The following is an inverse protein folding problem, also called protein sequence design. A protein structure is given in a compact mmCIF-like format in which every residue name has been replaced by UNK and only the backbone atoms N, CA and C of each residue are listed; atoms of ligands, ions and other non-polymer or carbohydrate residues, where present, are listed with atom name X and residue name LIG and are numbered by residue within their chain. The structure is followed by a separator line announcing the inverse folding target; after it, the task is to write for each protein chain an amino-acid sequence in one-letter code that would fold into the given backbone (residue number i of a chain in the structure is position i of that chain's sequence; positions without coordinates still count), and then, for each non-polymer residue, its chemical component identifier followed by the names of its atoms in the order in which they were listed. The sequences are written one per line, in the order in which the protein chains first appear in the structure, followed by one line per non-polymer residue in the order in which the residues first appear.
data_IF_979907481504
#
_entry.id   IF_979907481504
#
_cell.length_a   1.000
_cell.length_b   1.000
_cell.length_c   1.000
_cell.angle_alpha   90.00
_cell.angle_beta   90.00
_cell.angle_gamma   90.00
#
_symmetry.space_group_name_H-M   'P 1'
#
loop_
_entity.id
_entity.type
_entity.pdbx_description
1 polymer ?
#
# COMPACT_ATOMS: atom_id res chain seq x y z
N UNK A 1 -25.04 -60.00 -44.82
CA UNK A 1 -23.89 -60.24 -44.17
C UNK A 1 -23.71 -59.94 -42.71
N UNK A 2 -23.67 -61.27 -41.81
CA UNK A 2 -24.15 -60.87 -40.56
C UNK A 2 -22.95 -60.81 -39.28
N UNK A 3 -23.44 -60.91 -37.96
CA UNK A 3 -22.97 -61.11 -36.73
C UNK A 3 -22.55 -60.46 -36.17
N UNK A 4 -23.39 -59.56 -34.90
CA UNK A 4 -22.89 -58.99 -33.46
C UNK A 4 -22.63 -60.67 -33.09
N UNK A 5 -21.55 -61.00 -32.14
CA UNK A 5 -21.44 -61.17 -30.58
C UNK A 5 -19.93 -62.11 -30.38
N UNK A 6 -19.79 -62.58 -29.89
CA UNK A 6 -20.06 -61.55 -28.14
C UNK A 6 -18.73 -61.27 -27.50
N UNK A 7 -18.67 -60.78 -26.12
CA UNK A 7 -18.15 -60.91 -25.51
C UNK A 7 -17.48 -62.05 -24.41
N UNK A 8 -16.28 -62.55 -23.62
CA UNK A 8 -16.47 -63.40 -22.53
C UNK A 8 -16.20 -63.03 -21.38
N UNK A 9 -17.12 -63.67 -20.48
CA UNK A 9 -17.26 -63.76 -19.16
C UNK A 9 -16.43 -64.53 -18.26
N UNK A 10 -15.49 -63.81 -17.07
CA UNK A 10 -15.84 -64.57 -16.11
C UNK A 10 -14.60 -65.36 -15.71
N UNK A 11 -13.80 -65.07 -14.53
CA UNK A 11 -13.35 -66.18 -13.80
C UNK A 11 -11.98 -66.74 -13.50
N UNK A 12 -10.93 -66.12 -12.54
CA UNK A 12 -10.82 -66.72 -11.62
C UNK A 12 -9.42 -67.88 -11.95
N UNK A 13 -8.18 -67.58 -11.30
CA UNK A 13 -7.55 -68.92 -10.44
C UNK A 13 -5.85 -68.09 -9.74
N UNK A 14 -6.37 -67.51 -9.03
CA UNK A 14 -4.72 -67.35 -7.85
C UNK A 14 -3.37 -66.47 -8.76
N UNK A 15 -3.28 -65.38 -7.38
CA UNK A 15 -1.92 -65.11 -6.67
C UNK A 15 -1.11 -65.94 -6.99
N UNK A 16 0.30 -65.19 -7.39
CA UNK A 16 1.42 -65.47 -7.16
C UNK A 16 2.34 -64.64 -6.90
N UNK A 17 3.25 -63.92 -5.86
CA UNK A 17 4.10 -62.80 -5.13
C UNK A 17 5.12 -62.92 -6.60
N UNK A 18 5.59 -61.53 -6.57
CA UNK A 18 6.59 -61.00 -7.47
C UNK A 18 6.57 -59.28 -6.91
N UNK A 19 6.91 -58.89 -5.86
CA UNK A 19 7.23 -57.77 -5.77
C UNK A 19 8.37 -56.99 -6.72
N UNK A 20 8.56 -55.73 -6.77
CA UNK A 20 9.41 -54.92 -7.93
C UNK A 20 8.50 -53.87 -7.94
N UNK A 21 8.45 -52.74 -6.98
CA UNK A 21 8.35 -51.16 -7.27
C UNK A 21 9.60 -50.80 -8.32
N UNK A 22 8.97 -49.96 -9.01
CA UNK A 22 9.19 -49.33 -9.77
C UNK A 22 9.03 -47.68 -9.08
N UNK A 23 10.12 -47.29 -8.14
CA UNK A 23 10.05 -45.63 -7.66
C UNK A 23 9.41 -44.74 -8.86
N UNK A 24 8.22 -44.21 -9.03
CA UNK A 24 8.35 -42.70 -9.56
C UNK A 24 8.95 -42.00 -9.25
N UNK A 25 10.01 -40.84 -9.14
CA UNK A 25 10.20 -39.84 -8.90
C UNK A 25 8.63 -38.89 -8.72
N UNK A 26 8.11 -38.57 -8.25
CA UNK A 26 7.02 -37.95 -7.97
C UNK A 26 7.73 -36.40 -7.95
N UNK A 27 7.60 -35.49 -9.20
CA UNK A 27 7.82 -33.95 -9.00
C UNK A 27 7.08 -33.80 -7.70
N UNK A 28 7.67 -33.20 -6.54
CA UNK A 28 7.09 -32.16 -5.28
C UNK A 28 7.01 -30.92 -6.00
N UNK A 29 5.35 -31.12 -6.42
CA UNK A 29 5.15 -29.02 -6.32
C UNK A 29 5.53 -28.78 -5.48
N UNK A 30 6.38 -28.01 -5.20
CA UNK A 30 7.14 -26.79 -4.44
C UNK A 30 6.04 -25.89 -4.02
N UNK A 31 5.28 -26.15 -3.01
CA UNK A 31 4.36 -25.39 -2.18
C UNK A 31 4.95 -23.85 -2.75
N UNK A 32 4.06 -22.86 -3.59
CA UNK A 32 4.07 -21.27 -3.58
C UNK A 32 4.99 -21.12 -1.95
N UNK A 33 5.97 -20.14 -1.98
CA UNK A 33 6.14 -19.50 -0.16
C UNK A 33 4.98 -19.06 0.60
N UNK A 34 4.69 -19.50 1.29
CA UNK A 34 3.89 -18.41 2.57
C UNK A 34 3.75 -16.77 2.40
N UNK A 35 2.80 -16.07 2.34
CA UNK A 35 3.18 -14.98 2.72
C UNK A 35 3.89 -14.57 3.77
N UNK A 36 4.03 -15.18 4.82
CA UNK A 36 4.51 -15.40 5.77
C UNK A 36 6.51 -15.55 5.70
N UNK A 37 6.41 -16.78 4.98
CA UNK A 37 7.61 -16.52 4.61
C UNK A 37 8.39 -15.48 3.84
N UNK A 38 7.88 -15.16 2.80
CA UNK A 38 8.01 -13.80 2.29
C UNK A 38 7.99 -12.86 2.75
N UNK A 39 7.44 -12.12 4.25
CA UNK A 39 8.12 -11.14 5.35
C UNK A 39 8.75 -11.85 5.97
N UNK A 40 9.35 -12.57 6.52
CA UNK A 40 10.74 -13.34 6.84
C UNK A 40 11.34 -12.94 5.95
N UNK A 41 11.55 -13.40 5.08
CA UNK A 41 12.48 -13.49 4.14
C UNK A 41 12.78 -11.78 3.15
N UNK A 42 12.12 -10.76 3.85
CA UNK A 42 12.18 -9.74 3.18
C UNK A 42 13.99 -9.10 3.41
N UNK A 43 14.44 -8.38 2.31
CA UNK A 43 15.41 -7.50 2.18
C UNK A 43 15.91 -6.80 3.44
N UNK A 44 16.69 -6.63 4.29
CA UNK A 44 17.13 -5.91 5.16
C UNK A 44 18.64 -5.23 5.25
N UNK A 45 19.42 -5.84 4.02
CA UNK A 45 20.83 -5.48 4.08
C UNK A 45 20.91 -4.67 2.74
N UNK A 46 21.86 -3.79 2.58
CA UNK A 46 21.93 -2.55 1.70
C UNK A 46 22.55 -3.39 0.41
N UNK A 47 23.16 -4.17 0.83
CA UNK A 47 24.66 -5.04 0.03
C UNK A 47 23.94 -6.03 -0.20
N UNK A 48 23.33 -6.43 0.05
CA UNK A 48 22.14 -7.39 -0.75
C UNK A 48 21.00 -7.13 -1.76
N UNK A 49 20.00 -5.91 -1.50
CA UNK A 49 19.73 -5.59 -2.50
C UNK A 49 20.10 -4.37 -3.60
N UNK A 50 21.61 -3.88 -3.29
CA UNK A 50 22.51 -3.69 -5.12
C UNK A 50 22.78 -5.16 -5.42
N UNK A 51 23.33 -5.90 -4.65
CA UNK A 51 23.09 -7.50 -5.83
C UNK A 51 22.40 -8.04 -6.38
N UNK A 52 20.50 -7.80 -5.76
CA UNK A 52 20.28 -7.95 -6.12
C UNK A 52 19.24 -7.82 -7.53
N UNK A 53 19.59 -6.01 -7.70
CA UNK A 53 19.92 -5.26 -8.73
C UNK A 53 20.39 -5.19 -9.96
N UNK A 54 21.57 -5.89 -9.70
CA UNK A 54 22.65 -5.86 -10.59
C UNK A 54 23.20 -4.41 -10.16
N UNK A 55 23.50 -3.68 -8.75
CA UNK A 55 23.85 -2.53 -8.69
C UNK A 55 25.52 -2.81 -8.23
N UNK A 56 26.40 -1.82 -8.27
CA UNK A 56 27.33 -1.90 -7.72
C UNK A 56 27.44 -1.69 -6.02
N UNK A 57 28.49 -2.40 -5.16
CA UNK A 57 27.74 -2.55 -3.52
C UNK A 57 28.59 -1.08 -2.64
N UNK A 58 29.44 -0.28 -3.45
CA UNK A 58 30.11 0.94 -3.34
C UNK A 58 29.28 2.32 -4.38
N UNK A 59 27.33 1.92 -4.63
CA UNK A 59 26.81 3.03 -5.41
C UNK A 59 26.87 4.25 -3.93
N UNK A 60 27.17 5.68 -5.22
CA UNK A 60 26.93 6.59 -4.70
C UNK A 60 25.50 7.46 -4.41
N UNK A 61 24.39 6.14 -4.59
CA UNK A 61 23.36 6.32 -4.31
C UNK A 61 22.82 5.51 -2.94
N UNK A 62 23.18 4.65 -2.29
CA UNK A 62 23.13 4.32 -1.11
C UNK A 62 23.60 5.22 -0.59
N UNK A 63 23.41 4.91 0.70
CA UNK A 63 24.18 5.42 2.15
C UNK A 63 25.41 4.77 2.48
N UNK A 64 26.04 5.21 3.67
CA UNK A 64 27.47 4.64 3.92
C UNK A 64 27.52 3.49 4.66
N UNK A 65 26.79 2.75 4.13
CA UNK A 65 26.58 1.00 4.12
C UNK A 65 26.00 0.65 5.68
N UNK A 66 25.45 1.87 6.00
CA UNK A 66 25.04 1.48 7.40
C UNK A 66 23.64 0.79 7.86
N UNK A 67 22.59 0.96 6.49
CA UNK A 67 21.60 0.00 6.79
C UNK A 67 20.69 0.73 7.78
N UNK A 68 20.94 0.88 8.59
CA UNK A 68 20.78 0.94 10.55
C UNK A 68 20.75 2.28 10.71
N UNK A 69 20.34 3.31 9.85
CA UNK A 69 19.75 4.20 10.47
C UNK A 69 18.30 4.34 10.63
N UNK A 70 17.74 5.60 11.65
CA UNK A 70 16.53 5.58 12.20
C UNK A 70 15.18 4.78 11.47
N UNK A 71 15.57 4.81 10.58
CA UNK A 71 14.83 4.21 9.24
C UNK A 71 15.47 3.09 8.19
N UNK A 72 15.46 1.53 8.90
CA UNK A 72 16.36 1.02 8.31
C UNK A 72 15.63 0.36 7.01
N UNK A 73 16.24 -0.47 6.27
CA UNK A 73 15.77 -1.10 5.13
C UNK A 73 14.95 -2.14 5.19
N UNK A 74 13.94 -2.38 4.83
CA UNK A 74 12.60 -3.16 4.66
C UNK A 74 12.32 -3.42 3.11
N UNK A 75 12.66 -4.52 2.65
CA UNK A 75 11.92 -4.77 1.21
C UNK A 75 11.39 -6.14 0.72
N UNK A 76 10.65 -6.39 0.33
CA UNK A 76 10.18 -8.16 0.29
C UNK A 76 10.65 -8.44 -1.38
N UNK A 77 11.27 -9.76 -1.45
CA UNK A 77 12.04 -9.84 -2.45
C UNK A 77 10.85 -9.56 -3.89
N UNK A 78 9.53 -10.21 -3.68
CA UNK A 78 8.46 -9.83 -4.31
C UNK A 78 8.40 -8.38 -5.11
N UNK A 79 8.49 -7.83 -4.39
CA UNK A 79 8.99 -5.98 -4.80
C UNK A 79 10.03 -5.93 -5.43
N UNK A 80 10.94 -6.45 -4.87
CA UNK A 80 12.69 -6.51 -5.66
C UNK A 80 12.56 -6.92 -6.86
N UNK A 81 12.00 -8.03 -7.30
CA UNK A 81 11.82 -8.77 -8.57
C UNK A 81 11.59 -7.39 -9.58
N UNK A 82 10.76 -6.43 -9.68
CA UNK A 82 9.96 -5.73 -10.20
C UNK A 82 10.93 -4.75 -10.30
N UNK A 83 11.67 -3.63 -10.03
CA UNK A 83 12.90 -2.98 -9.87
C UNK A 83 13.84 -3.70 -11.29
N UNK A 84 13.89 -2.64 -12.49
CA UNK A 84 14.74 -3.06 -13.74
C UNK A 84 16.23 -2.95 -12.82
N UNK A 85 16.55 -4.59 -13.41
CA UNK A 85 18.24 -4.69 -13.33
C UNK A 85 18.62 -3.62 -13.94
N UNK A 86 20.34 -3.09 -12.88
CA UNK A 86 21.12 -2.58 -13.33
C UNK A 86 21.09 -1.07 -13.88
N UNK A 87 19.67 -0.46 -13.67
CA UNK A 87 19.05 0.85 -13.18
C UNK A 87 19.45 1.18 -11.81
N UNK A 88 20.21 2.60 -12.06
CA UNK A 88 20.00 2.95 -10.45
C UNK A 88 19.31 4.35 -10.43
N UNK A 89 18.43 4.53 -11.09
CA UNK A 89 17.40 5.52 -11.52
C UNK A 89 15.65 5.13 -11.41
N UNK A 90 15.61 3.52 -11.34
CA UNK A 90 14.59 2.98 -11.39
C UNK A 90 13.68 3.27 -10.28
N UNK A 91 12.55 3.73 -11.05
CA UNK A 91 11.56 4.16 -9.90
C UNK A 91 10.91 3.11 -8.80
N UNK A 92 10.81 2.36 -8.78
CA UNK A 92 10.70 1.83 -7.56
C UNK A 92 11.55 1.35 -6.66
N UNK A 93 13.05 1.68 -7.23
CA UNK A 93 14.36 1.24 -6.46
C UNK A 93 14.31 2.14 -5.58
N UNK A 94 14.24 3.05 -6.07
CA UNK A 94 14.01 4.87 -5.32
C UNK A 94 13.11 4.95 -3.68
N UNK A 95 11.82 4.21 -4.27
CA UNK A 95 11.16 4.15 -3.30
C UNK A 95 11.76 3.11 -1.74
N UNK A 96 12.37 2.50 -1.85
CA UNK A 96 12.87 1.91 -1.21
C UNK A 96 14.67 1.82 -0.66
N UNK A 97 15.54 2.22 -1.47
CA UNK A 97 16.98 2.56 -1.55
C UNK A 97 17.24 3.84 -0.54
N UNK A 98 17.94 3.74 0.63
CA UNK A 98 17.92 4.55 2.11
C UNK A 98 19.06 5.42 1.20
N UNK A 99 18.66 6.70 0.98
CA UNK A 99 19.98 7.79 0.64
C UNK A 99 20.53 8.67 1.47
N UNK A 100 21.56 9.26 1.24
CA UNK A 100 22.56 10.30 2.38
C UNK A 100 21.49 11.50 2.15
N UNK A 101 20.61 11.92 1.64
CA UNK A 101 19.66 13.17 1.05
C UNK A 101 18.66 13.25 2.30
N UNK A 102 18.36 11.92 2.98
CA UNK A 102 17.64 11.08 4.02
C UNK A 102 18.27 12.15 5.22
N UNK A 103 19.73 12.65 5.86
CA UNK A 103 20.11 12.88 6.64
C UNK A 103 20.17 14.22 6.79
N UNK A 104 19.92 15.37 4.93
CA UNK A 104 20.51 16.55 4.97
C UNK A 104 18.69 17.03 4.93
N UNK A 105 17.68 17.53 6.02
CA UNK A 105 16.44 17.96 5.75
C UNK A 105 16.61 19.07 5.26
N UNK A 106 17.33 20.18 4.97
CA UNK A 106 17.63 20.78 4.29
C UNK A 106 17.33 21.28 3.11
N UNK A 107 17.95 20.14 2.18
CA UNK A 107 18.31 20.24 0.92
C UNK A 107 17.03 19.43 0.00
N UNK A 108 16.17 19.92 -0.53
CA UNK A 108 14.83 19.33 -1.44
C UNK A 108 15.77 18.89 -3.14
N UNK A 109 16.82 19.24 -3.40
CA UNK A 109 17.50 18.75 -4.31
C UNK A 109 18.44 20.74 -4.62
N UNK A 110 19.21 20.39 -5.78
CA UNK A 110 20.38 21.45 -6.79
C UNK A 110 19.65 22.52 -5.54
N UNK A 111 20.61 22.68 -4.71
CA UNK A 111 20.78 24.30 -3.57
C UNK A 111 19.30 24.84 -3.03
N UNK A 112 18.20 23.92 -3.34
CA UNK A 112 17.04 24.54 -2.54
C UNK A 112 16.85 24.20 -1.21
N UNK A 113 16.81 25.12 0.01
CA UNK A 113 16.77 24.80 1.32
C UNK A 113 15.01 24.55 1.56
N UNK A 114 15.15 22.98 1.94
CA UNK A 114 13.50 22.74 2.06
C UNK A 114 12.99 23.35 3.49
N UNK A 115 11.91 23.92 3.21
CA UNK A 115 11.18 24.67 4.98
C UNK A 115 10.10 23.29 5.38
N UNK A 116 9.91 23.46 6.65
CA UNK A 116 8.86 22.72 7.25
C UNK A 116 8.37 22.08 7.05
N UNK A 117 9.77 20.70 6.94
CA UNK A 117 9.89 19.45 7.19
C UNK A 117 9.85 18.82 8.68
N UNK A 118 8.99 18.12 9.45
CA UNK A 118 9.03 18.05 10.74
C UNK A 118 8.67 16.07 11.16
N UNK A 119 8.39 15.89 12.17
CA UNK A 119 8.36 14.54 12.35
C UNK A 119 6.68 13.83 12.43
N UNK A 120 5.76 15.20 12.63
CA UNK A 120 4.83 14.45 12.52
C UNK A 120 4.07 15.69 11.38
N UNK A 121 4.12 15.39 10.22
CA UNK A 121 3.58 16.20 8.96
C UNK A 121 2.28 16.54 8.99
N UNK A 122 1.35 15.52 9.37
CA UNK A 122 0.14 15.58 9.10
C UNK A 122 -0.79 15.59 10.91
N UNK A 123 -0.16 16.23 11.88
CA UNK A 123 -1.41 16.19 12.86
C UNK A 123 -1.48 15.03 13.67
N UNK A 124 -0.90 13.95 13.34
CA UNK A 124 -1.11 12.61 14.49
C UNK A 124 -1.57 12.38 15.51
N UNK A 125 -0.30 13.27 15.90
CA UNK A 125 -0.57 13.36 17.43
C UNK A 125 -0.92 14.11 18.35
N UNK A 126 -1.89 15.15 17.60
CA UNK A 126 -2.64 16.49 18.33
C UNK A 126 -3.92 15.41 17.82
N UNK A 127 -4.49 14.43 16.85
CA UNK A 127 -5.32 13.94 16.38
C UNK A 127 -5.87 12.62 17.72
N UNK A 128 -5.28 12.27 18.35
CA UNK A 128 -5.13 11.09 18.98
C UNK A 128 -6.24 11.47 20.32
N UNK A 129 -7.08 10.64 20.11
CA UNK A 129 -8.03 10.58 20.75
C UNK A 129 -8.14 9.28 22.19
N UNK A 130 -7.68 8.24 21.95
CA UNK A 130 -7.18 7.39 22.72
C UNK A 130 -6.04 6.47 22.11
N UNK A 131 -5.53 5.05 22.49
CA UNK A 131 -4.54 4.77 22.20
C UNK A 131 -4.84 3.73 20.64
N UNK A 132 -3.89 4.07 20.28
CA UNK A 132 -4.26 3.76 18.41
C UNK A 132 -5.20 4.45 17.92
N UNK A 133 -5.87 5.36 18.28
CA UNK A 133 -7.30 5.88 18.10
C UNK A 133 -7.14 7.58 17.36
N UNK A 134 -7.17 7.78 16.28
CA UNK A 134 -6.88 8.97 15.61
C UNK A 134 -8.51 9.65 15.07
N UNK A 135 -8.82 10.82 15.52
CA UNK A 135 -9.73 11.39 14.47
C UNK A 135 -9.28 13.05 14.43
N UNK A 136 -9.52 13.13 13.37
CA UNK A 136 -9.33 13.86 12.21
C UNK A 136 -10.69 14.87 11.77
N UNK A 137 -11.48 14.25 11.55
CA UNK A 137 -12.70 13.94 10.16
C UNK A 137 -14.05 13.80 11.03
N UNK A 138 -14.82 14.26 10.82
CA UNK A 138 -16.16 14.19 11.49
C UNK A 138 -16.64 12.88 10.46
N UNK A 139 -16.95 11.42 11.44
CA UNK A 139 -18.07 10.90 10.48
C UNK A 139 -16.97 9.32 10.67
N UNK A 140 -15.40 9.48 10.88
CA UNK A 140 -14.58 8.38 11.15
C UNK A 140 -13.50 8.81 11.55
N UNK A 141 -13.10 7.62 12.16
CA UNK A 141 -12.06 7.44 12.99
C UNK A 141 -11.02 6.48 12.44
N UNK A 142 -9.91 6.64 12.94
CA UNK A 142 -8.42 5.49 12.54
C UNK A 142 -7.98 5.24 13.25
N UNK A 143 -7.83 3.54 12.81
CA UNK A 143 -6.99 2.84 14.38
C UNK A 143 -5.85 2.53 13.74
N UNK A 144 -4.62 3.00 14.16
CA UNK A 144 -3.52 2.48 13.98
C UNK A 144 -3.28 1.50 14.88
N UNK A 145 -3.41 0.64 14.00
CA UNK A 145 -3.37 -0.97 14.43
C UNK A 145 -1.80 -0.94 14.91
N UNK A 146 -0.92 -1.17 13.91
CA UNK A 146 1.04 -1.60 14.16
C UNK A 146 1.82 -0.70 13.55
N UNK A 147 2.83 -0.64 14.23
CA UNK A 147 3.69 0.06 13.21
C UNK A 147 5.13 -1.65 12.59
N UNK A 148 4.29 -2.10 12.17
CA UNK A 148 4.78 -3.59 11.66
C UNK A 148 4.34 -2.72 10.35
N UNK A 149 5.58 -2.93 9.28
CA UNK A 149 5.22 -2.54 7.82
C UNK A 149 5.80 -4.04 6.93
N UNK A 150 5.55 -3.96 5.99
CA UNK A 150 6.33 -4.97 4.94
C UNK A 150 7.03 -4.31 4.23
N UNK A 151 6.93 -3.13 4.20
CA UNK A 151 8.12 -2.01 3.27
C UNK A 151 8.10 -0.91 3.80
N UNK A 152 9.74 -0.31 4.14
CA UNK A 152 9.66 0.79 4.47
C UNK A 152 9.90 1.94 2.60
N UNK A 153 9.39 2.43 3.03
CA UNK A 153 8.82 3.65 1.94
C UNK A 153 9.44 4.81 2.34
N UNK A 154 10.68 5.30 1.99
CA UNK A 154 11.65 6.24 1.99
C UNK A 154 10.95 7.58 2.29
N UNK A 155 9.34 7.50 1.71
CA UNK A 155 8.69 8.96 1.36
C UNK A 155 7.81 8.80 2.77
N UNK A 156 8.19 7.39 3.67
CA UNK A 156 6.59 7.17 4.95
C UNK A 156 6.78 8.28 5.79
N UNK A 157 5.24 8.89 5.80
CA UNK A 157 4.99 10.51 6.77
C UNK A 157 4.88 9.97 8.27
N UNK A 158 4.61 8.45 8.66
CA UNK A 158 4.88 7.92 9.66
C UNK A 158 6.24 7.36 9.75
N UNK A 159 7.38 7.54 9.57
CA UNK A 159 8.78 7.34 9.91
C UNK A 159 9.33 7.11 11.33
N UNK A 160 8.61 8.65 11.55
CA UNK A 160 8.58 8.91 13.21
C UNK A 160 7.87 8.85 13.78
N UNK A 161 6.51 8.06 13.89
CA UNK A 161 5.29 7.90 14.58
C UNK A 161 5.85 6.91 16.15
N UNK A 162 5.17 7.23 17.02
CA UNK A 162 5.61 6.59 18.14
C UNK A 162 4.61 5.36 18.36
N UNK A 163 5.07 4.39 18.01
CA UNK A 163 4.34 2.85 18.01
C UNK A 163 4.21 2.25 19.60
N UNK A 164 5.24 2.98 20.44
CA UNK A 164 4.80 2.72 21.71
C UNK A 164 3.95 2.34 22.56
N UNK A 165 3.23 2.78 22.02
CA UNK A 165 2.00 3.06 23.02
C UNK A 165 0.29 2.80 22.27
N UNK A 166 0.84 1.78 21.66
CA UNK A 166 0.05 1.19 20.64
C UNK A 166 -0.62 -0.21 21.41
N UNK A 167 -1.76 -0.25 21.82
CA UNK A 167 -2.67 -1.82 22.20
C UNK A 167 -1.63 -2.90 21.47
N UNK A 168 -1.29 -4.02 22.43
CA UNK A 168 -1.02 -5.45 22.34
C UNK A 168 -2.27 -6.43 22.14
N UNK A 169 -2.56 -7.36 21.11
CA UNK A 169 -2.89 -8.21 21.75
C UNK A 169 -4.78 -7.85 21.60
N UNK A 170 -5.36 -8.84 21.31
CA UNK A 170 -7.26 -8.38 20.88
C UNK A 170 -8.00 -7.72 22.11
N UNK A 171 -7.72 -7.82 23.96
CA UNK A 171 -7.99 -7.32 24.55
C UNK A 171 -8.03 -6.30 24.76
N UNK A 172 -6.76 -6.25 24.86
CA UNK A 172 -6.19 -4.49 24.71
C UNK A 172 -7.01 -3.21 23.75
N UNK A 173 -7.57 -4.15 22.82
CA UNK A 173 -8.45 -2.71 22.12
C UNK A 173 -9.85 -2.50 22.92
N UNK A 174 -10.35 -3.31 24.02
CA UNK A 174 -11.31 -3.26 24.56
C UNK A 174 -11.80 -2.21 24.67
N UNK A 175 -10.80 -0.88 25.40
CA UNK A 175 -11.01 0.09 25.10
C UNK A 175 -11.32 1.29 24.26
N UNK A 176 -10.50 1.27 23.16
CA UNK A 176 -11.07 1.72 22.12
C UNK A 176 -12.21 1.26 21.42
N UNK A 177 -12.77 0.57 21.35
CA UNK A 177 -13.64 -0.36 20.71
C UNK A 177 -14.88 0.19 22.01
N UNK A 178 -15.18 0.06 22.76
CA UNK A 178 -16.18 0.75 23.36
C UNK A 178 -16.20 2.34 23.66
N UNK A 179 -14.82 3.09 23.34
CA UNK A 179 -15.05 4.48 22.84
C UNK A 179 -15.98 4.82 21.23
N UNK A 180 -15.53 4.01 20.33
CA UNK A 180 -16.03 3.79 19.16
C UNK A 180 -18.09 3.57 18.97
N UNK A 181 -18.28 2.93 19.90
CA UNK A 181 -19.31 2.19 20.67
C UNK A 181 -20.09 3.19 21.22
N UNK A 182 -19.48 4.21 21.99
CA UNK A 182 -20.64 5.14 23.02
C UNK A 182 -20.06 6.43 21.48
N UNK A 183 -19.78 7.00 20.54
CA UNK A 183 -20.03 7.55 20.03
C UNK A 183 -20.59 7.18 18.22
N UNK A 184 -21.89 7.85 18.64
CA UNK A 184 -22.67 7.43 17.14
C UNK A 184 -22.75 7.87 16.01
N UNK A 185 -21.84 9.28 16.23
CA UNK A 185 -21.65 9.78 14.78
C UNK A 185 -20.43 9.05 13.91
N UNK A 186 -19.57 8.26 14.00
CA UNK A 186 -18.68 7.31 13.36
C UNK A 186 -19.14 6.28 12.90
N UNK A 187 -19.63 6.44 11.68
CA UNK A 187 -19.84 5.48 10.50
C UNK A 187 -19.04 4.60 9.93
N UNK A 188 -17.64 5.29 10.18
CA UNK A 188 -17.05 4.64 9.16
C UNK A 188 -15.27 4.17 9.91
N UNK A 189 -14.64 3.51 10.40
CA UNK A 189 -13.33 2.97 11.04
C UNK A 189 -12.50 3.27 9.68
N UNK A 190 -11.54 3.59 9.99
CA UNK A 190 -10.17 3.19 9.12
C UNK A 190 -9.31 2.18 9.45
N UNK A 191 -8.78 1.13 9.08
CA UNK A 191 -7.63 0.40 9.89
C UNK A 191 -6.56 0.81 9.29
N UNK A 192 -5.58 1.66 9.64
CA UNK A 192 -4.10 1.63 9.33
C UNK A 192 -2.60 1.31 10.39
N UNK A 193 -1.63 2.09 10.07
CA UNK A 193 -0.57 2.43 10.77
C UNK A 193 0.65 1.87 9.97
N UNK A 194 1.70 1.22 10.41
CA UNK A 194 2.65 0.13 9.32
C UNK A 194 1.97 0.01 8.16
N UNK A 195 1.39 -1.42 8.69
CA UNK A 195 0.43 -2.28 7.75
C UNK A 195 -0.41 -3.69 8.34
N UNK A 196 -1.61 -3.04 8.65
CA UNK A 196 -2.73 -3.98 9.46
C UNK A 196 -2.48 -5.72 8.23
N UNK A 197 -1.83 -5.16 7.31
CA UNK A 197 -2.63 -6.97 6.80
C UNK A 197 -0.87 -7.54 7.16
N UNK A 198 0.13 -6.99 7.48
CA UNK A 198 1.07 -7.86 8.30
C UNK A 198 0.46 -9.11 9.50
N UNK A 199 -0.59 -8.93 10.04
CA UNK A 199 -1.03 -9.61 10.77
C UNK A 199 -1.45 -10.48 10.70
N UNK A 200 -1.87 -11.61 11.04
CA UNK A 200 -2.61 -13.04 11.12
C UNK A 200 -3.97 -12.79 10.49
N UNK A 201 -4.94 -13.28 9.94
CA UNK A 201 -6.01 -13.37 9.81
C UNK A 201 -6.74 -13.11 10.97
N UNK A 202 -6.74 -14.24 11.87
CA UNK A 202 -7.72 -14.24 13.32
C UNK A 202 -6.97 -12.81 14.37
N UNK A 203 -5.46 -12.42 14.21
CA UNK A 203 -5.70 -10.72 14.71
C UNK A 203 -6.12 -10.05 14.19
N UNK A 204 -6.23 -9.89 12.61
CA UNK A 204 -6.71 -8.73 12.22
C UNK A 204 -8.52 -9.19 12.70
N UNK A 205 -9.00 -10.60 12.52
CA UNK A 205 -10.44 -10.63 12.86
C UNK A 205 -10.37 -10.60 14.25
N UNK A 206 -9.98 -10.70 15.52
CA UNK A 206 -10.32 -9.86 16.26
C UNK A 206 -10.69 -8.57 16.79
N UNK A 207 -9.62 -7.82 15.95
CA UNK A 207 -10.28 -6.18 15.82
C UNK A 207 -10.90 -6.01 14.80
N UNK A 208 -11.38 -6.00 13.65
CA UNK A 208 -12.97 -5.68 12.31
C UNK A 208 -13.98 -6.66 12.79
N UNK A 209 -13.95 -7.89 12.72
CA UNK A 209 -15.36 -8.07 13.54
C UNK A 209 -16.08 -7.57 14.61
N UNK A 210 -15.70 -7.34 15.88
CA UNK A 210 -16.51 -6.36 16.97
C UNK A 210 -16.49 -5.14 16.18
N UNK A 211 -15.74 -4.57 15.70
CA UNK A 211 -15.72 -3.08 15.13
C UNK A 211 -16.70 -3.17 14.07
N UNK A 212 -17.09 -4.07 13.11
CA UNK A 212 -17.58 -4.04 11.91
C UNK A 212 -19.53 -4.71 12.73
N UNK A 213 -19.49 -4.98 14.04
CA UNK A 213 -20.91 -5.71 14.82
C UNK A 213 -21.30 -4.24 15.68
N UNK A 214 -20.94 -2.65 15.76
CA UNK A 214 -21.52 -2.00 16.36
C UNK A 214 -22.53 -1.40 15.04
N UNK A 215 -23.84 -1.21 15.54
CA UNK A 215 -24.38 -0.80 14.61
C UNK A 215 -24.39 0.38 13.78
N UNK A 216 -23.99 1.60 14.61
CA UNK A 216 -23.44 2.63 13.67
C UNK A 216 -22.50 3.08 12.54
N UNK A 217 -21.47 1.86 12.76
CA UNK A 217 -20.44 1.42 12.09
C UNK A 217 -21.10 0.62 10.43
N UNK A 218 -20.66 1.75 9.43
CA UNK A 218 -21.34 0.88 8.09
C UNK A 218 -20.07 1.14 7.35
N UNK A 219 -19.42 1.09 7.47
CA UNK A 219 -18.26 0.56 6.58
C UNK A 219 -16.68 0.80 7.32
N UNK A 220 -16.10 -0.26 7.15
CA UNK A 220 -14.38 -0.75 7.87
C UNK A 220 -13.62 -0.49 6.33
N UNK A 221 -12.78 0.69 7.02
CA UNK A 221 -11.46 0.66 5.39
C UNK A 221 -10.46 0.57 5.62
N UNK A 222 -9.89 -0.82 4.88
CA UNK A 222 -8.25 -0.66 5.13
C UNK A 222 -7.33 -0.13 4.34
N UNK A 223 -6.39 -0.12 4.72
CA UNK A 223 -5.34 1.34 4.29
C UNK A 223 -4.26 0.28 4.42
N UNK A 224 -3.51 -0.59 3.50
CA UNK A 224 -2.40 -1.49 3.60
C UNK A 224 -1.38 -1.24 2.01
N UNK A 225 -0.71 -1.82 1.95
CA UNK A 225 0.27 -1.69 1.02
C UNK A 225 0.83 -3.27 0.52
N UNK A 226 0.53 -4.24 1.43
CA UNK A 226 0.32 -5.58 1.21
C UNK A 226 0.10 -6.15 -0.43
N UNK A 227 -0.97 -5.91 -1.04
CA UNK A 227 -1.31 -6.22 -1.69
C UNK A 227 -0.36 -6.00 -3.33
N UNK A 228 0.51 -4.83 -3.20
CA UNK A 228 1.04 -4.18 -3.73
C UNK A 228 2.73 -5.25 -3.45
N UNK A 229 2.81 -5.13 -2.08
CA UNK A 229 4.05 -5.65 -2.19
C UNK A 229 4.79 -7.30 -1.53
N UNK A 230 3.66 -7.41 -1.01
CA UNK A 230 3.11 -9.47 -0.78
C UNK A 230 2.08 -9.44 -1.52
N UNK A 231 2.17 -10.08 -2.88
CA UNK A 231 0.51 -10.33 -3.29
C UNK A 231 0.20 -11.71 -2.46
N UNK A 232 0.78 -12.06 -2.23
CA UNK A 232 0.33 -13.95 -1.94
C UNK A 232 -0.45 -13.67 -0.56
N UNK A 233 -0.57 -12.39 -0.15
CA UNK A 233 -1.12 -12.26 1.49
C UNK A 233 -2.29 -12.28 0.90
N UNK A 234 -2.92 -12.19 -0.47
CA UNK A 234 -4.13 -12.23 -0.35
C UNK A 234 -4.69 -13.75 -0.42
N UNK A 235 -5.08 -14.12 0.18
CA UNK A 235 -5.21 -15.65 0.40
C UNK A 235 -7.22 -15.76 0.53
N UNK A 236 -7.23 -17.33 0.22
CA UNK A 236 -8.80 -17.26 0.32
C UNK A 236 -9.28 -16.96 1.34
N UNK A 237 -8.79 -17.15 2.59
CA UNK A 237 -9.15 -17.20 3.89
C UNK A 237 -9.30 -16.19 4.79
N UNK A 238 -8.18 -15.34 3.68
CA UNK A 238 -8.80 -13.39 3.90
C UNK A 238 -9.69 -12.90 3.40
N UNK A 239 -9.69 -13.35 2.21
CA UNK A 239 -10.92 -12.92 1.15
C UNK A 239 -12.33 -13.34 2.13
N UNK A 240 -12.74 -14.37 2.24
CA UNK A 240 -13.50 -15.03 3.28
C UNK A 240 -13.73 -14.08 4.55
N UNK A 241 -12.80 -14.02 5.15
CA UNK A 241 -12.72 -12.80 5.92
C UNK A 241 -13.34 -11.63 5.92
N UNK A 242 -13.30 -10.55 5.12
CA UNK A 242 -13.42 -9.35 4.59
C UNK A 242 -14.80 -9.74 4.23
N UNK A 243 -15.46 -10.62 3.44
CA UNK A 243 -16.97 -10.67 2.89
C UNK A 243 -17.57 -11.31 3.64
N UNK A 244 -17.46 -11.87 4.43
CA UNK A 244 -18.01 -12.32 5.60
C UNK A 244 -18.27 -10.99 7.06
N UNK A 245 -17.88 -10.07 6.75
CA UNK A 245 -18.30 -8.88 7.61
C UNK A 245 -19.53 -8.18 7.62
N UNK A 246 -20.33 -8.23 8.94
CA UNK A 246 -21.41 -7.09 8.51
C UNK A 246 -21.32 -5.63 8.13
N UNK A 247 -20.17 -4.89 8.36
CA UNK A 247 -19.95 -3.82 7.92
C UNK A 247 -19.09 -3.84 6.63
N UNK A 248 -19.45 -2.78 5.58
CA UNK A 248 -18.79 -2.91 3.88
C UNK A 248 -17.34 -2.29 4.30
N UNK A 249 -16.58 -3.49 4.13
CA UNK A 249 -15.16 -3.57 4.04
C UNK A 249 -14.56 -2.74 2.88
N UNK A 250 -13.83 -1.53 2.83
CA UNK A 250 -13.63 -1.01 1.88
C UNK A 250 -11.67 -1.27 1.42
N UNK A 251 -10.69 -1.45 0.63
CA UNK A 251 -9.72 -1.38 0.88
C UNK A 251 -9.02 0.26 0.47
N UNK A 252 -7.89 0.40 0.16
CA UNK A 252 -6.89 1.88 -0.03
C UNK A 252 -5.78 0.91 -0.12
N UNK A 253 -5.64 0.32 -1.18
CA UNK A 253 -3.94 0.32 -1.73
C UNK A 253 -3.06 1.39 -2.21
N UNK A 254 -1.80 1.06 -1.86
CA UNK A 254 -0.31 1.90 -1.89
C UNK A 254 0.38 1.82 -3.32
N UNK A 255 -0.26 1.88 -4.45
CA UNK A 255 1.06 1.60 -5.62
C UNK A 255 1.19 3.33 -5.90
N UNK A 256 2.32 3.42 -6.14
CA UNK A 256 3.27 4.91 -6.79
C UNK A 256 3.66 4.92 -8.31
N UNK A 257 3.96 3.51 -9.02
CA UNK A 257 4.16 3.39 -10.26
C UNK A 257 3.65 2.03 -11.05
N UNK A 258 3.43 2.41 -12.13
CA UNK A 258 2.60 1.06 -12.88
C UNK A 258 3.41 -0.23 -13.21
N UNK A 259 4.83 -0.10 -12.71
CA UNK A 259 5.60 -1.27 -12.65
C UNK A 259 5.02 -2.23 -11.20
N UNK A 260 4.64 -1.19 -10.27
CA UNK A 260 4.44 -1.99 -8.94
C UNK A 260 3.40 -2.70 -9.72
N UNK A 261 2.53 -2.94 -10.31
CA UNK A 261 1.42 -3.59 -10.82
C UNK A 261 1.81 -5.03 -12.07
N UNK A 262 2.82 -5.98 -11.15
CA UNK A 262 2.75 -7.34 -12.10
C UNK A 262 1.66 -8.34 -12.25
N UNK A 263 1.87 -9.22 -13.21
CA UNK A 263 1.02 -10.17 -13.35
C UNK A 263 0.63 -10.90 -11.51
N UNK A 264 0.96 -10.85 -10.68
CA UNK A 264 1.01 -11.56 -9.30
C UNK A 264 0.17 -10.83 -8.68
N UNK A 265 0.39 -9.40 -8.64
CA UNK A 265 -0.25 -8.09 -7.78
C UNK A 265 -1.99 -8.17 -8.80
N UNK A 266 -1.85 -8.19 -9.82
CA UNK A 266 -3.19 -8.02 -10.52
C UNK A 266 -3.81 -9.07 -10.45
N UNK A 267 -3.26 -10.56 -10.03
CA UNK A 267 -4.29 -11.59 -9.71
C UNK A 267 -4.90 -11.17 -8.00
N UNK A 268 -4.08 -10.44 -7.28
CA UNK A 268 -4.21 -10.47 -5.50
C UNK A 268 -5.47 -9.56 -6.04
N UNK A 269 -5.32 -7.85 -6.52
CA UNK A 269 -6.09 -6.81 -6.30
C UNK A 269 -7.52 -7.40 -7.25
N UNK A 270 -7.56 -8.89 -8.37
CA UNK A 270 -8.95 -8.98 -8.70
C UNK A 270 -9.50 -9.94 -7.75
N UNK A 271 -8.62 -10.74 -6.91
CA UNK A 271 -9.44 -11.43 -6.14
C UNK A 271 -9.87 -10.88 -5.04
N UNK A 272 -9.61 -9.65 -4.27
CA UNK A 272 -10.51 -8.90 -3.41
C UNK A 272 -11.27 -8.17 -4.17
N UNK A 273 -11.11 -7.86 -5.26
CA UNK A 273 -12.49 -7.43 -5.89
C UNK A 273 -13.84 -8.58 -6.01
N UNK A 274 -13.27 -9.40 -6.54
CA UNK A 274 -14.22 -10.70 -6.74
C UNK A 274 -14.95 -11.24 -4.82
N UNK A 275 -14.15 -11.01 -3.83
CA UNK A 275 -14.94 -11.01 -2.99
C UNK A 275 -15.77 -9.75 -2.33
N UNK A 276 -15.94 -8.58 -3.17
CA UNK A 276 -16.95 -7.84 -3.16
C UNK A 276 -15.98 -6.64 -2.37
N UNK A 277 -14.98 -6.29 -2.58
CA UNK A 277 -14.30 -5.12 -1.51
C UNK A 277 -14.11 -4.36 -2.75
N UNK A 278 -14.78 -2.54 -2.72
CA UNK A 278 -13.94 -1.65 -3.44
C UNK A 278 -12.45 -1.37 -3.12
N UNK A 279 -11.81 -1.64 -4.47
CA UNK A 279 -10.41 -1.19 -4.08
C UNK A 279 -10.39 0.26 -4.62
N UNK A 280 -9.44 0.93 -4.14
CA UNK A 280 -8.93 2.28 -4.46
C UNK A 280 -7.87 2.59 -3.85
N UNK A 281 -6.71 3.47 -4.76
CA UNK A 281 -5.53 3.47 -5.10
C UNK A 281 -4.82 5.01 -4.24
N UNK A 282 -4.40 5.26 -3.29
CA UNK A 282 -3.72 6.28 -2.70
C UNK A 282 -2.06 6.20 -3.56
N UNK A 283 -1.61 7.29 -4.12
CA UNK A 283 -0.01 7.07 -4.95
C UNK A 283 0.40 8.68 -3.88
N UNK A 284 1.60 9.02 -4.03
CA UNK A 284 2.50 10.36 -3.68
C UNK A 284 2.87 10.61 -4.76
N UNK A 285 2.64 11.80 -4.77
CA UNK A 285 3.43 12.60 -5.87
C UNK A 285 5.23 12.87 -5.52
N UNK A 286 5.93 11.94 -5.88
CA UNK A 286 7.27 11.67 -5.91
C UNK A 286 8.17 12.20 -6.96
N UNK A 287 9.06 13.19 -6.63
CA UNK A 287 10.15 13.38 -7.25
C UNK A 287 11.27 12.35 -8.17
N UNK A 288 11.45 11.98 -9.58
CA UNK A 288 11.46 10.96 -10.44
C UNK A 288 10.84 9.22 -10.03
N UNK A 289 10.48 9.38 -9.73
CA UNK A 289 9.29 8.03 -9.31
C UNK A 289 7.96 8.08 -10.57
N UNK A 290 6.91 9.63 -10.21
CA UNK A 290 5.68 9.76 -10.84
C UNK A 290 5.69 11.26 -11.14
N UNK A 291 6.22 11.97 -11.12
CA UNK A 291 6.61 13.57 -11.47
C UNK A 291 6.55 13.68 -13.21
N UNK A 292 6.15 12.73 -13.77
CA UNK A 292 5.33 12.85 -14.86
C UNK A 292 4.09 12.54 -15.49
N UNK A 293 3.22 12.95 -16.32
CA UNK A 293 1.90 12.46 -17.02
C UNK A 293 2.45 11.24 -17.37
N UNK A 294 3.32 10.72 -18.11
CA UNK A 294 3.32 9.37 -18.79
C UNK A 294 3.28 8.50 -17.85
N UNK A 295 4.24 8.39 -16.48
CA UNK A 295 4.23 7.80 -15.61
C UNK A 295 2.39 7.65 -14.71
N UNK A 296 1.99 8.97 -14.36
CA UNK A 296 0.91 8.87 -13.97
C UNK A 296 -0.32 7.75 -14.83
N UNK A 297 -0.03 8.89 -15.91
CA UNK A 297 -1.15 7.91 -17.10
C UNK A 297 -1.09 6.73 -17.20
N UNK A 298 0.03 5.78 -17.55
CA UNK A 298 -0.06 4.66 -17.26
C UNK A 298 -0.17 3.97 -15.53
N UNK A 299 0.18 4.15 -14.58
CA UNK A 299 -0.62 4.13 -13.47
C UNK A 299 -1.58 4.00 -13.52
N UNK A 300 -2.60 5.19 -13.62
CA UNK A 300 -4.15 4.89 -13.83
C UNK A 300 -4.79 4.23 -14.88
N UNK A 301 -4.02 3.82 -15.80
CA UNK A 301 -4.77 2.40 -16.73
C UNK A 301 -4.44 1.24 -16.29
N UNK A 302 -3.17 1.22 -15.52
CA UNK A 302 -3.27 -0.14 -14.81
C UNK A 302 -4.10 -0.50 -13.86
N UNK A 303 -4.64 0.27 -13.16
CA UNK A 303 -5.04 0.58 -11.84
C UNK A 303 -6.75 0.17 -12.40
N UNK A 304 -7.25 0.87 -13.26
CA UNK A 304 -8.32 0.62 -13.65
C UNK A 304 -8.40 -0.88 -14.09
N UNK A 305 -7.51 -1.13 -15.50
CA UNK A 305 -7.61 -2.69 -15.78
C UNK A 305 -7.64 -3.80 -14.98
N UNK A 306 -6.94 -3.45 -13.78
CA UNK A 306 -7.73 -4.14 -12.21
C UNK A 306 -8.76 -4.36 -11.21
N UNK A 307 -9.36 -3.37 -11.79
CA UNK A 307 -10.54 -2.93 -10.82
C UNK A 307 -10.23 -1.67 -9.38
N UNK A 308 -8.66 -1.22 -9.53
CA UNK A 308 -8.73 -0.25 -8.69
C UNK A 308 -9.45 1.27 -8.75
N UNK A 309 -9.82 1.63 -8.27
CA UNK A 309 -10.28 3.50 -8.84
C UNK A 309 -8.59 4.24 -8.24
N UNK A 310 -8.12 5.07 -8.76
CA UNK A 310 -7.21 6.25 -8.61
C UNK A 310 -7.75 6.88 -7.88
N UNK A 311 -7.39 6.92 -6.12
CA UNK A 311 -8.67 7.66 -5.71
C UNK A 311 -7.72 9.24 -5.27
N UNK A 312 -6.90 8.93 -4.69
CA UNK A 312 -5.99 10.01 -4.13
C UNK A 312 -4.15 10.19 -4.80
N UNK A 313 -4.30 11.10 -5.88
CA UNK A 313 -2.10 11.65 -5.76
C UNK A 313 -2.33 12.42 -4.26
N UNK A 314 -1.25 12.22 -3.63
CA UNK A 314 -1.07 13.07 -2.52
C UNK A 314 0.15 14.15 -2.83
N UNK A 315 -0.48 15.30 -2.52
CA UNK A 315 1.32 16.18 -2.28
C UNK A 315 1.88 15.29 -1.08
N UNK A 316 3.24 15.81 -1.54
CA UNK A 316 4.13 14.98 -0.25
C UNK A 316 4.08 15.42 0.72
N UNK A 317 3.72 14.84 2.02
CA UNK A 317 4.03 15.20 3.52
C UNK A 317 5.19 15.76 3.79
N UNK A 318 5.48 16.84 4.11
CA UNK A 318 6.65 17.22 4.60
C UNK A 318 7.55 16.66 6.04
N UNK A 319 7.51 14.76 5.77
CA UNK A 319 8.10 14.49 6.90
C UNK A 319 9.80 14.83 6.74
N UNK A 320 10.41 15.17 7.85
CA UNK A 320 11.65 14.70 8.08
C UNK A 320 12.35 13.69 7.33
N UNK A 321 13.26 13.94 6.15
CA UNK A 321 13.95 12.93 5.88
C UNK A 321 13.23 12.24 4.14
N UNK A 322 12.21 12.95 3.81
CA UNK A 322 11.71 12.78 2.39
C UNK A 322 11.80 13.85 1.37
N UNK A 323 12.80 15.35 1.90
CA UNK A 323 13.00 16.64 1.06
C UNK A 323 13.36 16.20 -0.50
N UNK A 324 13.55 15.10 -0.55
CA UNK A 324 14.77 14.92 -1.96
C UNK A 324 13.25 14.07 -3.16
N UNK A 325 12.34 14.01 -2.15
CA UNK A 325 11.09 13.68 -3.35
C UNK A 325 10.05 14.45 -3.73
N UNK A 326 10.24 16.21 -3.40
CA UNK A 326 8.99 17.07 -3.35
C UNK A 326 9.19 18.14 -4.35
N UNK A 327 8.03 17.40 -5.12
CA UNK A 327 7.82 18.58 -6.27
C UNK A 327 6.73 19.26 -5.98
N UNK A 328 7.18 20.41 -6.40
CA UNK A 328 6.24 21.91 -6.31
C UNK A 328 4.83 21.75 -6.48
N UNK A 329 3.88 22.29 -5.77
CA UNK A 329 2.34 21.97 -6.05
C UNK A 329 1.94 22.42 -7.47
N UNK A 330 2.31 23.43 -7.30
CA UNK A 330 2.40 24.02 -9.28
C UNK A 330 2.46 23.48 -10.37
N UNK A 331 3.53 22.00 -10.44
CA UNK A 331 3.69 21.12 -11.37
C UNK A 331 3.01 20.18 -10.96
N UNK A 332 2.54 19.63 -9.54
CA UNK A 332 1.34 18.50 -9.42
C UNK A 332 0.19 18.82 -10.24
N UNK A 333 -0.20 20.36 -10.24
CA UNK A 333 -1.64 20.79 -10.73
C UNK A 333 -1.71 20.61 -11.72
N UNK A 334 -0.43 21.05 -12.89
CA UNK A 334 -0.40 20.65 -13.97
C UNK A 334 -0.21 19.50 -14.61
N UNK A 335 0.12 18.35 -13.46
CA UNK A 335 0.32 17.15 -13.93
C UNK A 335 -1.04 16.61 -14.83
N UNK A 336 -1.90 16.58 -13.10
CA UNK A 336 -3.29 16.30 -13.18
C UNK A 336 -3.96 17.03 -13.90
N UNK A 337 -3.77 18.52 -14.36
CA UNK A 337 -4.94 19.14 -15.36
C UNK A 337 -4.21 18.67 -17.22
N UNK A 338 -3.04 18.11 -17.09
CA UNK A 338 -2.45 17.42 -18.58
C UNK A 338 -3.13 16.01 -18.12
N UNK A 339 -3.73 15.04 -17.24
CA UNK A 339 -3.84 13.82 -16.93
C UNK A 339 -5.41 13.82 -17.35
N UNK A 340 -5.98 14.82 -16.94
CA UNK A 340 -7.42 15.27 -16.88
C UNK A 340 -7.96 15.26 -18.85
N UNK A 341 -6.51 15.37 -19.62
CA UNK A 341 -7.21 15.71 -21.09
C UNK A 341 -6.80 14.43 -21.61
N UNK A 342 -6.04 13.40 -21.01
CA UNK A 342 -5.52 12.19 -21.67
C UNK A 342 -6.59 10.67 -21.18
N UNK A 343 -7.09 11.29 -19.93
CA UNK A 343 -7.21 9.45 -19.00
C UNK A 343 -9.05 10.14 -19.24
N UNK A 344 -9.90 9.29 -19.16
CA UNK A 344 -11.07 8.83 -18.37
C UNK A 344 -11.32 9.99 -17.08
N UNK A 345 -12.51 10.50 -16.84
CA UNK A 345 -12.41 10.77 -15.08
C UNK A 345 -12.22 10.06 -14.02
N UNK A 346 -12.89 8.93 -14.74
CA UNK A 346 -12.75 7.54 -13.09
C UNK A 346 -11.11 7.23 -13.00
N UNK A 347 -10.15 7.45 -13.80
CA UNK A 347 -9.05 6.97 -13.82
C UNK A 347 -8.28 8.67 -13.46
N UNK A 348 -8.52 9.49 -13.44
CA UNK A 348 -8.31 10.91 -13.23
C UNK A 348 -8.13 10.88 -11.59
N UNK A 349 -7.05 10.79 -10.53
CA UNK A 349 -6.93 10.99 -9.02
C UNK A 349 -7.41 12.09 -8.79
N UNK A 350 -7.94 12.35 -7.48
CA UNK A 350 -7.60 13.55 -6.38
C UNK A 350 -6.47 14.23 -6.05
N UNK A 351 -6.08 15.26 -6.24
CA UNK A 351 -4.97 15.69 -6.07
C UNK A 351 -4.92 16.31 -4.76
N UNK A 352 -4.65 15.69 -3.69
CA UNK A 352 -4.62 16.41 -2.47
C UNK A 352 -3.57 16.66 -1.59
N UNK A 353 -3.86 17.55 -0.63
CA UNK A 353 -2.86 17.87 0.85
C UNK A 353 -3.53 17.66 1.76
N UNK A 354 -2.60 16.99 3.15
CA UNK A 354 -3.37 16.48 4.69
C UNK A 354 -2.60 17.87 4.89
N UNK A 355 -3.40 18.62 5.57
CA UNK A 355 -3.43 20.26 6.64
C UNK A 355 -3.77 19.40 8.34
N UNK A 356 -2.70 19.49 9.34
CA UNK A 356 -3.18 19.34 10.45
C UNK A 356 -4.35 20.27 10.75
N UNK A 357 -5.29 19.79 11.02
CA UNK A 357 -6.29 20.87 12.26
C UNK A 357 -7.02 20.59 10.77
N UNK A 358 -7.42 20.98 9.18
CA UNK A 358 -8.13 20.65 8.76
C UNK A 358 -9.24 19.69 8.41
N UNK A 359 -10.59 20.06 8.28
CA UNK A 359 -12.10 19.25 8.21
C UNK A 359 -11.84 18.60 7.52
N UNK A 360 -11.16 18.19 6.41
CA UNK A 360 -10.74 17.33 5.35
C UNK A 360 -9.56 17.77 4.56
N UNK A 361 -9.62 16.32 3.65
CA UNK A 361 -8.04 16.91 2.88
C UNK A 361 -8.19 17.78 1.81
N UNK A 362 -7.29 18.70 1.49
CA UNK A 362 -7.45 19.88 0.56
C UNK A 362 -7.04 19.86 -0.76
N UNK A 363 -8.36 19.29 -1.25
CA UNK A 363 -8.36 19.07 -3.12
C UNK A 363 -7.09 20.42 -3.67
N UNK A 364 -6.17 20.51 -3.98
CA UNK A 364 -5.23 21.29 -4.80
C UNK A 364 -5.54 21.74 -5.95
N UNK A 365 -6.42 20.98 -6.99
CA UNK A 365 -6.86 22.04 -8.05
C UNK A 365 -7.69 23.08 -8.07
N UNK A 366 -8.94 22.63 -7.02
CA UNK A 366 -9.83 23.35 -6.56
C UNK A 366 -9.27 24.71 -6.04
N UNK A 367 -8.41 24.91 -5.07
CA UNK A 367 -7.42 26.55 -4.50
C UNK A 367 -6.80 26.76 -5.52
N UNK A 368 -6.34 26.18 -6.35
CA UNK A 368 -5.76 26.62 -7.83
C UNK A 368 -6.22 27.48 -8.64
N UNK A 369 -7.74 26.70 -8.63
CA UNK A 369 -8.24 27.30 -9.36
C UNK A 369 -8.89 28.75 -8.94
N UNK A 370 -9.52 29.09 -7.67
CA UNK A 370 -9.88 30.06 -6.92
C UNK A 370 -9.02 30.98 -6.39
N UNK A 371 -7.40 30.75 -6.84
CA UNK A 371 -6.69 31.90 -7.06
C UNK A 371 -6.51 32.74 -8.04
N UNK A 372 -6.26 31.65 -9.42
CA UNK A 372 -6.65 31.67 -11.12
C UNK A 372 -7.79 33.06 -11.09
N UNK A 373 -9.14 32.84 -10.83
CA UNK A 373 -10.10 33.53 -10.70
C UNK A 373 -10.24 34.64 -10.08
N UNK A 374 -9.30 34.73 -8.92
CA UNK A 374 -9.45 35.63 -7.97
C UNK A 374 -8.54 37.19 -8.78
N UNK A 375 -7.45 36.36 -9.42
CA UNK A 375 -6.61 37.31 -10.20
C UNK A 375 -7.40 37.60 -11.55
N UNK A 376 -8.00 37.17 -12.06
CA UNK A 376 -8.78 37.21 -13.64
C UNK A 376 -10.24 37.97 -13.13
N UNK A 377 -10.76 38.19 -11.67
CA UNK A 377 -11.62 39.37 -11.07
C UNK A 377 -11.45 40.66 -10.69
N UNK A 378 -9.78 41.09 -10.99
CA UNK A 378 -9.64 42.24 -11.51
C UNK A 378 -9.68 42.86 -13.13
N UNK A 379 -10.72 43.21 -13.14
CA UNK A 379 -10.74 43.77 -14.22
C UNK A 379 -11.30 45.54 -13.88
N UNK A 380 -11.00 46.71 -13.93
CA UNK A 380 -11.07 47.92 -13.78
C UNK A 380 -11.97 48.31 -12.43
N UNK A 381 -11.85 49.46 -11.37
CA UNK A 381 -12.25 50.65 -11.25
C UNK A 381 -11.93 50.95 -10.62
N UNK A 382 -11.52 53.10 -11.02
CA UNK A 382 -11.25 53.94 -10.40
C UNK A 382 -9.90 54.15 -9.83
#
# INVERSE_FOLDING_TARGET
MPHVEPVPTDSRLAVADGCRTSEGVGQRWVDAPTWQLELASAVRDLDELLRLVGLPERSPLGGDGSGNGAFPLLVPRSFVRRIRPGDPHDPLLRQVLPSPREHQPELAGEGVVATGYRDDPVGDTAATVAAGLLQKYAGRALIVATGTCAVHCRYCFRQHFDYGELPRGGAAWEPTLRQIAADASLHEIIISGGDPLSWSDGRLAALVEPLASIEHVRRVRIHTRLPIVVPSRVTDTLTALLADLPARVWMVVHANHAAELDASVAAALRRLAAAGVPLLNQAVLLRGVNDSVDALAELGERLVDVGVVPYYLHQLDRVRGAAHFDVPVREGVRLVRALSERLPGYAVPRYVQERAGASHKIDLLDTAGAHADRAAIAPDRY
#
